data_IF_159986785397
#
_entry.id   IF_159986785397
#
_cell.length_a   1.000
_cell.length_b   1.000
_cell.length_c   1.000
_cell.angle_alpha   90.00
_cell.angle_beta   90.00
_cell.angle_gamma   90.00
#
_symmetry.space_group_name_H-M   'P 1'
#
loop_
_entity.id
_entity.type
_entity.pdbx_description
1 polymer ?
#
# COMPACT_ATOMS: atom_id res chain seq x y z
N UNK A 1 -27.46 22.05 9.54
CA UNK A 1 -25.72 21.72 9.42
C UNK A 1 -25.37 20.49 8.98
N UNK A 2 -25.43 20.28 7.95
CA UNK A 2 -24.44 19.04 6.59
C UNK A 2 -23.29 18.54 7.58
N UNK A 3 -23.12 18.18 8.48
CA UNK A 3 -21.95 17.02 8.78
C UNK A 3 -21.12 17.06 7.42
N UNK A 4 -20.12 17.58 7.14
CA UNK A 4 -19.24 17.81 6.40
C UNK A 4 -18.69 16.53 6.15
N UNK A 5 -19.20 15.41 5.30
CA UNK A 5 -18.51 14.17 5.13
C UNK A 5 -17.34 14.04 5.30
N UNK A 6 -15.73 13.26 5.72
CA UNK A 6 -15.04 13.33 5.55
C UNK A 6 -14.45 12.42 4.43
N UNK A 7 -13.55 12.56 3.55
CA UNK A 7 -12.74 11.74 2.65
C UNK A 7 -12.82 10.07 2.97
N UNK A 8 -12.57 10.10 4.19
CA UNK A 8 -12.28 8.62 4.88
C UNK A 8 -13.82 8.06 4.79
N UNK A 9 -14.64 8.73 5.49
CA UNK A 9 -16.28 8.38 5.05
C UNK A 9 -16.99 8.42 3.64
N UNK A 10 -16.21 9.27 3.02
CA UNK A 10 -16.50 9.08 1.31
C UNK A 10 -15.74 7.81 1.03
N UNK A 11 -14.65 7.55 0.73
CA UNK A 11 -14.44 6.21 1.09
C UNK A 11 -14.70 5.09 1.29
N UNK A 12 -14.99 5.34 2.51
CA UNK A 12 -15.58 4.06 3.29
C UNK A 12 -16.97 3.45 3.27
N UNK A 13 -18.04 4.51 2.48
CA UNK A 13 -19.13 4.33 1.56
C UNK A 13 -19.03 4.10 0.61
N UNK A 14 -18.17 4.57 -0.49
CA UNK A 14 -18.53 4.37 -1.77
C UNK A 14 -17.05 3.61 -2.80
N UNK A 15 -16.35 2.94 -1.96
CA UNK A 15 -15.14 2.79 -2.81
C UNK A 15 -15.28 1.02 -2.84
N UNK A 16 -15.02 0.21 -4.00
CA UNK A 16 -15.29 -1.03 -3.92
C UNK A 16 -14.12 -1.45 -4.71
N UNK A 17 -13.12 -2.17 -3.58
CA UNK A 17 -12.30 -2.68 -4.29
C UNK A 17 -11.97 -3.81 -5.02
N UNK A 18 -13.10 -4.74 -5.08
CA UNK A 18 -13.21 -5.49 -6.53
C UNK A 18 -13.68 -4.71 -7.89
N UNK A 19 -13.85 -3.66 -8.14
CA UNK A 19 -14.13 -3.13 -9.32
C UNK A 19 -13.23 -1.87 -9.66
N UNK A 20 -12.44 -1.39 -8.48
CA UNK A 20 -11.15 -0.57 -8.88
C UNK A 20 -10.00 -1.81 -8.96
N UNK A 21 -10.20 -3.06 -8.32
CA UNK A 21 -9.09 -3.88 -8.79
C UNK A 21 -9.23 -4.36 -10.76
N UNK A 22 -10.71 -4.27 -10.96
CA UNK A 22 -11.17 -4.85 -11.73
C UNK A 22 -11.01 -4.02 -13.02
N UNK A 23 -10.96 -2.68 -12.83
CA UNK A 23 -11.02 -1.30 -14.09
C UNK A 23 -9.38 -1.06 -14.46
N UNK A 24 -8.91 -1.04 -13.30
CA UNK A 24 -6.85 -1.09 -13.48
C UNK A 24 -6.02 -2.57 -13.81
N UNK A 25 -6.29 -3.33 -12.95
CA UNK A 25 -5.34 -4.54 -13.26
C UNK A 25 -5.92 -5.32 -14.27
N UNK A 26 -6.95 -5.31 -15.09
CA UNK A 26 -7.18 -6.74 -16.05
C UNK A 26 -6.22 -6.26 -17.05
N UNK A 27 -5.96 -7.53 -17.48
CA UNK A 27 -5.11 -7.42 -18.94
C UNK A 27 -5.97 -6.66 -20.08
N UNK A 28 -7.34 -6.32 -19.96
CA UNK A 28 -7.90 -5.65 -21.08
C UNK A 28 -7.89 -4.18 -20.85
N UNK A 29 -7.81 -3.76 -19.81
CA UNK A 29 -7.37 -2.73 -19.51
C UNK A 29 -6.63 -1.80 -20.32
N UNK A 30 -7.52 -0.71 -21.01
CA UNK A 30 -6.72 0.48 -21.89
C UNK A 30 -5.70 1.19 -20.99
N UNK A 31 -6.31 0.80 -19.82
CA UNK A 31 -5.09 1.47 -18.96
C UNK A 31 -2.98 1.40 -18.28
N UNK A 32 -3.14 0.39 -19.65
CA UNK A 32 -1.63 0.30 -20.04
C UNK A 32 -1.24 1.62 -20.31
N UNK A 33 -1.69 2.79 -19.88
CA UNK A 33 -0.64 4.15 -20.30
C UNK A 33 0.39 4.21 -19.61
N UNK A 34 1.84 4.64 -20.19
CA UNK A 34 2.80 4.57 -19.57
C UNK A 34 2.97 5.81 -18.15
N UNK A 35 1.49 6.76 -18.12
CA UNK A 35 1.70 6.97 -16.95
C UNK A 35 0.92 6.56 -15.80
N UNK A 36 1.06 5.42 -15.39
CA UNK A 36 0.32 4.80 -15.06
C UNK A 36 1.60 3.65 -14.61
N UNK A 37 1.48 2.61 -15.56
CA UNK A 37 2.66 1.40 -15.74
C UNK A 37 3.98 2.02 -15.19
N UNK A 38 4.29 3.04 -15.07
CA UNK A 38 5.75 3.28 -15.63
C UNK A 38 5.74 3.73 -13.69
N UNK A 39 5.28 4.35 -13.49
CA UNK A 39 5.69 4.95 -11.60
C UNK A 39 5.59 3.06 -10.73
N UNK A 40 4.23 2.64 -11.14
CA UNK A 40 3.85 1.32 -10.77
C UNK A 40 5.71 0.26 -10.65
N UNK A 41 6.07 0.47 -12.28
CA UNK A 41 7.31 -0.47 -12.32
C UNK A 41 8.18 0.19 -11.56
N UNK A 42 8.73 1.33 -11.04
CA UNK A 42 9.43 1.91 -10.60
C UNK A 42 9.12 1.95 -9.42
N UNK A 43 8.48 1.41 -8.23
CA UNK A 43 7.73 1.32 -7.00
C UNK A 43 8.82 -0.42 -7.38
N UNK A 44 8.50 -1.49 -7.82
CA UNK A 44 8.10 -2.77 -7.62
C UNK A 44 9.91 -2.69 -8.00
N UNK A 45 10.35 -2.30 -9.09
CA UNK A 45 11.72 -2.51 -9.24
C UNK A 45 13.08 -1.42 -7.82
N UNK A 46 12.33 -1.11 -7.09
CA UNK A 46 12.84 -0.34 -6.07
C UNK A 46 12.53 -1.17 -4.58
N UNK A 47 11.96 -1.96 -4.96
CA UNK A 47 11.42 -2.80 -3.39
C UNK A 47 12.59 -4.02 -4.24
N UNK A 48 12.40 -4.87 -5.27
CA UNK A 48 13.50 -5.72 -6.18
C UNK A 48 14.76 -5.71 -5.83
N UNK A 49 15.65 -3.93 -6.19
CA UNK A 49 16.61 -4.09 -5.87
C UNK A 49 17.32 -4.09 -4.50
N UNK A 50 16.68 -4.18 -3.18
CA UNK A 50 16.96 -4.77 -2.26
C UNK A 50 17.68 -3.36 -1.66
N UNK A 51 17.73 -2.39 -2.05
CA UNK A 51 18.14 -0.85 -1.64
C UNK A 51 17.19 -0.74 -0.39
N UNK A 52 15.91 -1.21 -0.26
CA UNK A 52 15.15 -1.27 1.28
C UNK A 52 15.40 -2.64 1.59
N UNK A 53 16.15 -2.94 2.56
CA UNK A 53 15.66 -4.05 3.27
C UNK A 53 16.18 -3.70 4.90
N UNK A 54 15.23 -4.99 5.89
CA UNK A 54 15.14 -4.59 7.17
C UNK A 54 14.06 -5.75 8.01
N UNK A 55 13.92 -5.80 8.73
CA UNK A 55 13.17 -6.70 9.68
C UNK A 55 11.65 -6.39 9.77
N UNK A 56 11.48 -5.12 9.53
CA UNK A 56 10.06 -4.61 9.54
C UNK A 56 9.65 -3.20 8.10
N UNK A 57 8.60 -3.97 7.79
CA UNK A 57 7.86 -2.79 6.15
C UNK A 57 6.49 -2.78 7.01
N UNK A 58 6.22 -1.45 7.00
CA UNK A 58 4.88 -0.86 7.34
C UNK A 58 4.42 -0.51 5.82
N UNK A 59 2.97 -1.05 5.52
CA UNK A 59 2.38 0.12 4.32
C UNK A 59 1.25 0.16 4.46
N UNK A 60 1.14 1.48 4.45
CA UNK A 60 -0.72 2.25 4.67
C UNK A 60 -1.08 2.62 3.69
N UNK A 61 -2.15 1.87 3.04
CA UNK A 61 -3.28 2.26 1.90
C UNK A 61 -2.92 0.87 1.43
N UNK A 62 -2.96 -0.34 1.47
CA UNK A 62 -2.52 -1.28 1.11
C UNK A 62 -3.18 -2.18 0.03
N UNK A 63 -4.44 -2.45 -0.17
CA UNK A 63 -5.19 -2.83 -0.90
C UNK A 63 -5.01 -3.35 -2.72
N UNK A 64 -4.48 -1.65 -3.02
CA UNK A 64 -4.08 -1.67 -4.29
C UNK A 64 -2.89 -1.72 -4.78
N UNK A 65 -2.36 -2.05 -3.51
CA UNK A 65 -0.60 -2.04 -4.00
C UNK A 65 -0.07 -3.47 -3.40
N UNK A 66 -0.34 -4.33 -3.36
CA UNK A 66 0.26 -5.76 -2.98
C UNK A 66 0.87 -6.20 -4.44
N UNK A 67 0.59 -6.09 -5.17
CA UNK A 67 1.21 -6.56 -5.97
C UNK A 67 2.95 -5.30 -6.43
N UNK A 68 2.87 -3.90 -6.13
CA UNK A 68 3.66 -3.43 -5.93
C UNK A 68 5.00 -3.58 -5.06
N UNK A 69 4.41 -4.12 -3.77
CA UNK A 69 5.10 -4.88 -2.86
C UNK A 69 5.55 -6.31 -2.61
N UNK A 70 5.53 -7.23 -3.50
CA UNK A 70 5.80 -8.29 -3.71
C UNK A 70 6.97 -8.69 -3.78
N UNK A 71 8.16 -7.74 -4.34
CA UNK A 71 9.45 -8.32 -4.27
C UNK A 71 9.79 -7.53 -2.46
N UNK A 72 9.62 -6.82 -2.51
CA UNK A 72 9.89 -6.63 -0.25
C UNK A 72 9.93 -7.86 0.16
N UNK A 73 9.16 -8.79 0.00
CA UNK A 73 9.29 -10.34 0.59
C UNK A 73 10.37 -10.92 1.13
N UNK A 74 11.51 -10.41 -0.20
CA UNK A 74 12.96 -10.87 -0.49
C UNK A 74 13.78 -10.40 0.18
N UNK A 75 13.22 -8.72 1.20
CA UNK A 75 14.31 -8.21 1.65
C UNK A 75 13.86 -7.66 3.05
N UNK A 76 12.32 -8.10 3.29
CA UNK A 76 11.96 -8.11 5.00
C UNK A 76 11.09 -8.89 5.36
N UNK A 77 11.58 -9.24 6.54
CA UNK A 77 11.08 -10.49 7.31
C UNK A 77 9.42 -10.11 7.54
N UNK A 78 9.06 -8.84 7.98
CA UNK A 78 8.08 -9.47 8.47
C UNK A 78 7.21 -8.17 8.16
N UNK A 79 6.18 -7.77 7.06
CA UNK A 79 4.77 -7.11 6.45
C UNK A 79 3.80 -6.30 7.38
N UNK A 80 3.85 -5.86 7.76
CA UNK A 80 2.35 -4.82 8.67
C UNK A 80 1.63 -3.94 7.59
N UNK A 81 0.26 -4.50 7.65
CA UNK A 81 -0.60 -4.08 6.18
C UNK A 81 -1.47 -2.43 7.60
N UNK A 82 -1.23 -1.52 7.34
CA UNK A 82 -2.19 -0.70 7.57
C UNK A 82 -3.24 -0.08 6.68
N UNK A 83 -4.43 0.46 6.81
CA UNK A 83 -5.35 0.89 6.18
C UNK A 83 -6.56 1.69 7.24
N UNK A 84 -7.39 2.69 6.55
CA UNK A 84 -8.19 3.50 7.22
C UNK A 84 -9.49 2.64 7.24
N UNK A 85 -9.41 2.33 5.62
CA UNK A 85 -10.40 1.52 4.83
C UNK A 85 -11.27 0.52 5.69
N UNK A 86 -12.44 0.39 6.11
CA UNK A 86 -12.72 -1.35 6.21
C UNK A 86 -12.80 -2.63 5.09
N UNK A 87 -12.75 -2.22 4.08
CA UNK A 87 -13.09 -2.48 2.85
C UNK A 87 -12.09 -2.83 2.16
N UNK A 88 -11.26 -2.52 2.42
CA UNK A 88 -9.76 -2.63 2.05
C UNK A 88 -9.17 -3.50 2.80
N UNK A 89 -8.99 -4.15 3.87
CA UNK A 89 -9.15 -4.97 5.66
C UNK A 89 -9.69 -6.01 5.08
N UNK A 90 -10.47 -6.22 4.94
CA UNK A 90 -11.56 -6.98 4.64
C UNK A 90 -11.10 -7.75 3.27
N UNK A 91 -10.85 -7.25 2.24
CA UNK A 91 -10.32 -7.56 0.94
C UNK A 91 -9.23 -8.37 0.97
N UNK A 92 -7.83 -7.57 1.57
CA UNK A 92 -6.64 -8.28 1.99
C UNK A 92 -6.48 -9.39 2.84
N UNK A 93 -7.46 -9.35 3.49
CA UNK A 93 -7.74 -10.29 4.47
C UNK A 93 -8.30 -11.57 3.81
N UNK A 94 -9.05 -11.16 3.24
CA UNK A 94 -9.52 -12.58 2.33
C UNK A 94 -8.76 -13.44 1.15
N UNK A 95 -8.23 -12.26 0.53
CA UNK A 95 -7.08 -12.64 -0.03
C UNK A 95 -6.45 -13.69 0.52
N UNK A 96 -5.37 -13.02 1.61
CA UNK A 96 -4.11 -13.39 2.29
C UNK A 96 -4.68 -15.18 3.04
N UNK A 97 -6.41 -14.98 3.20
CA UNK A 97 -7.05 -16.54 3.40
C UNK A 97 -7.37 -17.43 2.67
N UNK A 98 -6.60 -17.36 1.26
CA UNK A 98 -7.05 -18.13 -0.13
C UNK A 98 -8.86 -17.75 -0.18
N UNK A 99 -9.25 -16.81 -0.01
CA UNK A 99 -10.83 -17.17 -0.13
C UNK A 99 -11.37 -17.13 -1.78
N UNK A 100 -11.62 -17.97 -1.64
CA UNK A 100 -11.99 -18.09 -3.23
C UNK A 100 -12.68 -16.65 -4.15
N UNK A 101 -13.28 -15.93 -3.80
CA UNK A 101 -13.80 -14.81 -4.54
C UNK A 101 -12.97 -13.57 -4.36
N UNK A 102 -11.76 -13.83 -4.12
CA UNK A 102 -10.39 -12.65 -3.89
C UNK A 102 -9.98 -12.71 -5.72
N UNK A 103 -9.67 -11.61 -5.69
CA UNK A 103 -8.80 -11.14 -6.94
C UNK A 103 -7.59 -12.17 -7.49
N UNK A 104 -7.17 -12.80 -9.03
CA UNK A 104 -6.09 -13.12 -9.11
C UNK A 104 -5.57 -11.90 -9.94
N UNK A 105 -4.52 -12.04 -9.11
CA UNK A 105 -3.52 -11.37 -9.10
C UNK A 105 -2.31 -11.81 -10.34
N UNK A 106 -2.43 -12.19 -10.87
CA UNK A 106 -1.83 -13.08 -11.87
C UNK A 106 -1.17 -12.61 -12.78
N UNK A 107 -2.20 -11.90 -12.96
CA UNK A 107 -1.94 -10.78 -14.52
C UNK A 107 -1.02 -9.86 -13.85
N UNK A 108 -1.56 -8.73 -12.68
CA UNK A 108 -0.56 -7.62 -12.29
C UNK A 108 0.72 -8.00 -12.07
N UNK A 109 0.81 -9.01 -11.38
CA UNK A 109 1.82 -9.45 -11.17
C UNK A 109 3.18 -9.67 -12.27
N UNK A 110 2.18 -10.15 -13.24
CA UNK A 110 3.29 -10.37 -14.93
C UNK A 110 3.60 -8.97 -15.26
N UNK A 111 2.72 -8.02 -15.07
CA UNK A 111 2.79 -6.79 -15.91
C UNK A 111 4.05 -5.77 -15.32
N UNK A 112 4.07 -6.36 -13.85
CA UNK A 112 5.16 -5.54 -13.37
C UNK A 112 6.37 -6.27 -13.42
N UNK A 113 6.51 -7.57 -13.08
CA UNK A 113 7.80 -8.29 -12.88
C UNK A 113 8.44 -8.23 -14.80
N UNK A 114 8.13 -8.10 -15.71
CA UNK A 114 8.29 -8.44 -16.83
C UNK A 114 8.77 -9.64 -17.47
N UNK A 115 9.09 -10.65 -16.45
CA UNK A 115 10.17 -11.87 -17.26
C UNK A 115 9.86 -12.70 -16.50
N UNK A 116 8.74 -13.54 -15.29
CA UNK A 116 8.87 -14.56 -14.63
C UNK A 116 7.96 -15.62 -15.07
N UNK A 117 8.18 -16.79 -15.07
CA UNK A 117 7.17 -18.03 -15.47
C UNK A 117 6.06 -18.00 -14.06
N UNK A 118 5.17 -19.24 -14.84
CA UNK A 118 4.11 -18.91 -13.83
C UNK A 118 4.39 -19.84 -12.69
N UNK A 119 5.60 -20.59 -12.41
CA UNK A 119 5.76 -21.24 -10.93
C UNK A 119 6.25 -20.13 -9.96
N UNK A 120 7.06 -18.80 -10.49
CA UNK A 120 7.71 -18.29 -10.04
C UNK A 120 6.70 -17.06 -9.20
N UNK A 121 5.78 -16.54 -9.58
CA UNK A 121 4.80 -16.00 -9.43
C UNK A 121 3.76 -16.51 -8.43
N UNK A 122 3.57 -17.60 -8.50
CA UNK A 122 2.96 -18.41 -7.34
C UNK A 122 3.54 -18.32 -5.84
N UNK A 123 4.87 -18.86 -6.31
CA UNK A 123 5.68 -18.82 -4.78
C UNK A 123 6.17 -17.54 -3.92
N UNK A 124 6.23 -16.06 -4.47
CA UNK A 124 6.03 -15.21 -4.46
C UNK A 124 5.08 -14.60 -3.59
N UNK A 125 3.81 -14.60 -4.37
CA UNK A 125 2.68 -14.67 -3.59
C UNK A 125 2.26 -15.19 -2.69
N UNK A 126 2.71 -16.61 -1.90
CA UNK A 126 2.57 -17.42 -1.20
C UNK A 126 3.76 -16.61 -0.36
N UNK A 127 4.87 -16.44 -0.75
CA UNK A 127 5.76 -15.73 0.31
C UNK A 127 5.39 -14.49 0.94
N UNK A 128 4.51 -13.08 0.04
CA UNK A 128 3.89 -12.19 0.36
C UNK A 128 2.89 -12.16 1.60
N UNK A 129 2.12 -13.53 1.30
CA UNK A 129 1.22 -13.83 2.17
C UNK A 129 1.48 -13.93 3.86
N UNK A 130 2.49 -14.98 3.93
CA UNK A 130 3.74 -15.75 4.56
C UNK A 130 4.47 -14.55 5.42
N UNK A 131 4.76 -13.16 5.08
CA UNK A 131 5.30 -12.61 5.16
C UNK A 131 4.35 -11.67 5.67
N UNK A 132 3.94 -11.19 5.44
CA UNK A 132 2.27 -10.33 6.14
C UNK A 132 1.78 -10.76 7.72
N UNK A 133 2.22 -10.02 8.78
CA UNK A 133 2.25 -10.87 9.75
C UNK A 133 1.16 -9.50 10.44
N UNK A 134 0.67 -9.16 10.20
CA UNK A 134 -0.38 -8.08 10.69
C UNK A 134 -1.18 -7.52 9.46
N UNK A 135 -2.44 -7.23 9.66
CA UNK A 135 -3.18 -6.15 8.88
C UNK A 135 -4.28 -5.58 9.78
N UNK A 136 -3.81 -4.07 10.14
CA UNK A 136 -4.82 -3.58 10.82
C UNK A 136 -5.20 -2.40 10.34
N UNK A 137 -6.40 -2.07 11.43
CA UNK A 137 -7.48 -0.68 11.29
C UNK A 137 -6.25 0.84 11.74
N UNK A 138 -5.70 1.75 11.47
CA UNK A 138 -5.36 3.12 11.68
C UNK A 138 -5.77 4.31 10.90
N UNK A 139 -6.56 4.96 11.71
CA UNK A 139 -7.03 6.36 11.26
C UNK A 139 -5.59 7.45 12.06
N UNK A 140 -5.10 7.98 10.74
CA UNK A 140 -3.90 9.30 11.24
C UNK A 140 -4.32 10.27 12.06
N UNK A 141 -5.54 10.18 12.49
CA UNK A 141 -6.13 11.37 13.50
C UNK A 141 -5.76 11.14 14.71
N UNK A 142 -6.12 12.02 14.97
CA UNK A 142 -5.60 12.28 16.67
C UNK A 142 -5.22 11.17 17.58
N UNK A 143 -6.61 10.28 17.29
CA UNK A 143 -7.24 9.09 18.05
C UNK A 143 -5.92 7.88 17.48
N UNK A 144 -5.83 7.50 16.33
CA UNK A 144 -5.05 6.87 15.78
C UNK A 144 -3.31 6.92 16.16
N UNK A 145 -2.92 8.22 16.80
CA UNK A 145 -1.87 8.87 16.97
C UNK A 145 -1.33 7.66 18.81
N UNK A 146 -2.23 7.56 19.41
CA UNK A 146 -1.70 6.74 20.46
C UNK A 146 -1.41 5.34 20.22
N UNK A 147 -2.94 5.43 19.44
CA UNK A 147 -2.43 3.37 18.88
C UNK A 147 -1.37 3.52 18.15
N UNK A 148 -0.92 3.99 17.22
CA UNK A 148 0.55 4.13 16.30
C UNK A 148 1.92 3.74 17.53
N UNK A 149 1.88 3.95 19.02
CA UNK A 149 3.07 3.65 19.95
C UNK A 149 3.28 2.30 20.29
N UNK A 150 1.76 1.33 20.12
CA UNK A 150 2.21 0.19 20.70
C UNK A 150 2.27 -0.99 19.41
N UNK A 151 2.77 0.22 18.17
CA UNK A 151 2.97 -1.21 17.19
C UNK A 151 4.55 -0.93 17.49
N UNK A 152 5.70 -1.72 16.58
CA UNK A 152 6.92 -1.80 16.33
C UNK A 152 7.42 -0.59 15.78
N UNK A 153 8.97 -0.20 16.09
CA UNK A 153 9.02 0.67 14.92
C UNK A 153 10.11 -0.38 13.46
N UNK A 154 9.52 0.40 12.60
CA UNK A 154 9.74 -0.42 10.91
C UNK A 154 11.10 0.19 11.04
N UNK A 155 11.82 -0.80 9.78
CA UNK A 155 13.56 -0.20 8.68
C UNK A 155 12.57 0.71 7.74
N UNK A 156 11.02 0.59 7.08
CA UNK A 156 10.74 1.32 6.16
C UNK A 156 9.24 1.43 6.48
N UNK A 157 8.86 2.27 5.75
CA UNK A 157 7.51 2.66 5.84
C UNK A 157 7.35 3.13 4.50
N UNK A 158 6.00 2.51 3.83
CA UNK A 158 5.38 2.24 2.21
C UNK A 158 4.11 3.31 2.23
N UNK A 159 3.85 4.37 2.06
CA UNK A 159 2.57 4.91 1.40
C UNK A 159 2.33 5.31 -0.02
N UNK A 160 2.01 4.55 -0.94
CA UNK A 160 1.94 5.19 -2.37
C UNK A 160 0.38 5.54 -2.41
N UNK A 161 0.14 6.96 -3.17
CA UNK A 161 -0.77 7.58 -3.31
C UNK A 161 -2.16 7.61 -2.36
N UNK A 162 -1.94 7.08 -0.97
CA UNK A 162 -3.34 6.83 -0.58
C UNK A 162 -3.43 8.04 1.05
N UNK A 163 -2.18 8.58 1.19
CA UNK A 163 -2.49 9.73 1.90
C UNK A 163 -3.15 11.18 1.29
N UNK A 164 -2.89 11.57 0.33
CA UNK A 164 -2.99 12.75 -0.82
C UNK A 164 -4.50 12.38 -0.49
N UNK A 165 -5.16 11.16 -0.64
CA UNK A 165 -6.70 11.04 -1.08
C UNK A 165 -7.27 11.48 0.41
N UNK A 166 -6.55 10.81 1.07
CA UNK A 166 -7.70 10.64 2.19
C UNK A 166 -7.68 12.01 3.26
N UNK A 167 -6.13 13.14 3.21
CA UNK A 167 -6.40 14.18 3.93
C UNK A 167 -7.18 15.17 3.21
N UNK A 168 -8.00 15.96 3.81
CA UNK A 168 -9.22 17.17 3.51
C UNK A 168 -7.87 18.26 3.58
N UNK A 169 -6.65 18.56 3.63
CA UNK A 169 -5.97 19.92 3.67
C UNK A 169 -4.27 19.46 3.71
N UNK A 170 -3.44 20.58 3.54
CA UNK A 170 -2.27 20.13 3.43
C UNK A 170 -1.47 20.03 5.12
N UNK A 171 -2.35 20.88 6.35
CA UNK A 171 -2.27 20.59 7.57
C UNK A 171 -2.56 19.44 8.08
N UNK A 172 -2.96 18.54 7.79
CA UNK A 172 -3.96 17.29 7.67
C UNK A 172 -2.81 15.97 7.59
N UNK A 173 -2.39 16.45 5.82
CA UNK A 173 -1.27 15.68 5.40
C UNK A 173 0.01 15.67 5.85
N UNK A 174 0.35 16.75 6.56
CA UNK A 174 1.79 17.13 7.44
C UNK A 174 1.51 16.48 8.55
N UNK A 175 0.28 16.38 9.13
CA UNK A 175 -0.10 16.01 10.83
C UNK A 175 0.26 14.08 10.56
N UNK A 176 -0.34 13.42 9.53
CA UNK A 176 -0.53 12.24 9.24
C UNK A 176 1.12 11.73 8.51
N UNK A 177 1.93 12.45 8.01
CA UNK A 177 3.12 12.30 7.33
C UNK A 177 3.94 11.80 8.89
N UNK A 178 3.85 13.50 9.76
CA UNK A 178 4.62 13.22 11.22
C UNK A 178 4.23 11.52 12.08
N UNK A 179 2.81 11.45 12.14
CA UNK A 179 2.65 10.14 12.57
C UNK A 179 2.65 9.20 11.79
N UNK A 180 2.52 8.46 11.27
CA UNK A 180 3.60 8.01 10.56
C UNK A 180 4.89 7.97 10.38
N UNK A 181 5.59 8.49 10.33
CA UNK A 181 7.49 8.66 10.74
C UNK A 181 7.22 8.18 11.51
N UNK A 182 6.65 8.36 13.01
CA UNK A 182 6.68 7.93 14.41
C UNK A 182 7.03 6.19 14.13
N UNK A 183 6.48 5.81 13.72
CA UNK A 183 6.77 4.22 13.52
C UNK A 183 8.32 3.84 13.20
N UNK A 184 8.89 4.89 12.25
CA UNK A 184 10.61 4.34 11.60
C UNK A 184 10.82 4.40 12.90
N UNK A 185 12.08 3.63 12.75
CA UNK A 185 13.49 2.83 13.96
C UNK A 185 14.21 4.43 12.89
N UNK A 186 14.68 5.56 14.61
CA UNK A 186 15.51 6.43 14.43
C UNK A 186 16.49 5.77 14.16
N UNK A 187 17.21 6.34 12.89
CA UNK A 187 18.85 5.44 12.71
C UNK A 187 19.72 6.42 11.99
N UNK A 188 21.32 6.30 12.18
CA UNK A 188 22.11 7.34 11.39
C UNK A 188 22.23 7.10 10.75
N UNK A 189 21.55 6.36 9.68
CA UNK A 189 21.56 5.97 7.98
C UNK A 189 20.15 6.55 7.85
N UNK A 190 19.63 7.80 6.94
CA UNK A 190 18.38 8.22 6.49
C UNK A 190 17.73 7.12 6.19
N UNK A 191 16.51 6.75 6.50
CA UNK A 191 15.36 5.97 6.48
C UNK A 191 14.00 6.37 5.11
N UNK A 192 14.48 6.16 3.98
CA UNK A 192 13.65 6.69 3.45
C UNK A 192 12.46 6.39 3.61
N UNK A 193 11.41 7.04 4.35
CA UNK A 193 10.36 7.34 4.03
C UNK A 193 9.71 7.72 2.42
N UNK A 194 9.47 6.29 1.95
CA UNK A 194 9.23 6.25 0.53
C UNK A 194 8.01 6.88 0.57
N UNK A 195 6.88 8.06 0.47
CA UNK A 195 5.89 8.46 0.24
C UNK A 195 6.35 9.18 -1.20
N UNK A 196 5.90 8.73 -2.35
CA UNK A 196 5.50 8.85 -3.53
C UNK A 196 4.10 9.75 -3.64
N UNK A 197 4.47 10.84 -3.63
CA UNK A 197 3.08 12.14 -3.02
C UNK A 197 3.08 12.00 -4.87
N UNK A 198 1.89 11.46 -5.44
CA UNK A 198 1.86 12.24 -6.96
C UNK A 198 1.39 13.05 -6.97
N UNK A 199 2.43 14.46 -6.31
CA UNK A 199 1.85 15.90 -7.25
C UNK A 199 1.12 15.80 -8.51
N UNK A 200 0.09 15.75 -9.24
CA UNK A 200 -0.54 16.05 -9.66
C UNK A 200 -0.89 17.61 -10.19
N UNK A 201 0.57 18.17 -10.62
CA UNK A 201 0.39 19.60 -11.53
C UNK A 201 -0.56 19.84 -11.64
N UNK A 202 -1.55 20.66 -11.32
CA UNK A 202 -2.69 21.78 -11.96
C UNK A 202 -2.44 22.00 -13.16
N UNK A 203 -2.79 21.56 -14.20
CA UNK A 203 -3.16 21.97 -15.49
C UNK A 203 -4.03 23.47 -15.44
N UNK A 204 -3.65 24.59 -16.06
CA UNK A 204 -3.87 26.16 -15.72
C UNK A 204 -5.15 25.77 -15.96
#
# INVERSE_FOLDING_TARGET
>A
MESSLTWTDFYQKYFDAETCLAEFFRPESEFESDSVAQPMGQISNFFASGSLKGDILIVYGAVINLHLICPACDHFKEIILMDVLDTHLQYVTQWKNNHPQSFDWKQSFKSVQKSEEREQWTEKEEKLKQSIQLIEKIDLDESGREVLKIFPQADCLFSPYHLTMLCKDHDSFISSVKNMSSLLKVSQSLTPLLCIVYIRIRYA
#
